data_IF_536518828950
#
_entry.id   IF_536518828950
#
_cell.length_a   1.000
_cell.length_b   1.000
_cell.length_c   1.000
_cell.angle_alpha   90.00
_cell.angle_beta   90.00
_cell.angle_gamma   90.00
#
_symmetry.space_group_name_H-M   'P 1'
#
loop_
_entity.id
_entity.type
_entity.pdbx_description
1 polymer ?
#
# COMPACT_ATOMS: atom_id res chain seq x y z
N UNK A 1 5.92 21.44 35.60
CA UNK A 1 5.90 22.25 34.53
C UNK A 1 5.43 23.47 34.38
N UNK A 2 5.59 24.68 33.32
CA UNK A 2 4.85 25.82 33.48
C UNK A 2 3.60 25.67 33.05
N UNK A 3 3.05 26.84 33.13
CA UNK A 3 1.81 26.40 31.88
C UNK A 3 2.41 26.60 30.19
N UNK A 4 3.38 27.57 29.82
CA UNK A 4 4.00 27.11 28.71
C UNK A 4 4.37 25.29 28.20
N UNK A 5 4.89 24.81 28.97
CA UNK A 5 4.81 23.57 29.07
C UNK A 5 4.16 22.21 28.36
N UNK A 6 2.86 22.77 29.25
CA UNK A 6 1.58 22.48 29.13
C UNK A 6 0.84 22.23 28.03
N UNK A 7 0.80 23.05 27.76
CA UNK A 7 0.26 23.66 26.14
C UNK A 7 1.06 23.33 25.12
N UNK A 8 2.64 23.25 25.05
CA UNK A 8 3.00 22.19 24.29
C UNK A 8 2.57 20.74 23.77
N UNK A 9 2.17 20.35 24.52
CA UNK A 9 2.13 19.17 25.57
C UNK A 9 0.67 18.76 24.24
N UNK A 10 -0.19 20.02 25.09
CA UNK A 10 -1.77 19.78 24.64
C UNK A 10 -1.80 19.92 22.52
N UNK A 11 -0.80 20.90 22.36
CA UNK A 11 -0.46 21.20 20.65
C UNK A 11 -0.20 20.27 20.21
N UNK A 12 0.63 19.01 20.75
CA UNK A 12 1.12 17.73 20.13
C UNK A 12 -0.19 16.67 20.18
N UNK A 13 -1.23 16.74 21.29
CA UNK A 13 -2.41 16.02 21.77
C UNK A 13 -3.41 16.70 20.14
N UNK A 14 -3.38 17.88 20.29
CA UNK A 14 -4.44 17.88 19.15
C UNK A 14 -4.12 17.78 17.69
N UNK A 15 -2.60 17.88 17.48
CA UNK A 15 -2.35 17.69 16.32
C UNK A 15 -2.64 15.39 15.79
N UNK A 16 -2.41 14.85 17.14
CA UNK A 16 -2.18 13.69 17.01
C UNK A 16 -3.95 13.30 16.66
N UNK A 17 -4.56 13.86 17.13
CA UNK A 17 -6.27 13.90 17.21
C UNK A 17 -6.89 14.39 15.41
N UNK A 18 -5.99 15.25 15.35
CA UNK A 18 -6.54 15.26 13.69
C UNK A 18 -5.89 14.61 12.69
N UNK A 19 -4.51 13.63 12.90
CA UNK A 19 -3.85 12.84 12.64
C UNK A 19 -4.89 11.25 12.50
N UNK A 20 -5.17 10.80 13.63
CA UNK A 20 -6.19 9.64 13.97
C UNK A 20 -6.71 9.05 13.13
N UNK A 21 -7.68 10.05 12.41
CA UNK A 21 -9.01 9.15 11.62
C UNK A 21 -8.16 9.01 9.98
N UNK A 22 -7.17 9.82 9.43
CA UNK A 22 -6.20 9.47 8.41
C UNK A 22 -5.59 7.91 8.58
N UNK A 23 -4.62 7.70 10.02
CA UNK A 23 -3.97 6.77 10.04
C UNK A 23 -5.27 5.42 9.89
N UNK A 24 -6.32 5.71 10.61
CA UNK A 24 -7.70 4.45 10.47
C UNK A 24 -8.01 4.14 9.30
N UNK A 25 -8.41 5.52 8.32
CA UNK A 25 -8.44 5.16 7.25
C UNK A 25 -7.58 4.35 6.16
N UNK A 26 -6.29 4.46 7.03
CA UNK A 26 -4.73 4.25 6.09
C UNK A 26 -4.94 2.63 6.07
N UNK A 27 -5.55 2.04 7.37
CA UNK A 27 -5.70 0.88 7.66
C UNK A 27 -6.62 0.08 6.78
N UNK A 28 -7.83 0.69 6.75
CA UNK A 28 -8.90 0.56 5.61
C UNK A 28 -8.42 0.38 3.50
N UNK A 29 -7.83 1.51 3.75
CA UNK A 29 -7.10 1.43 2.29
C UNK A 29 -6.21 0.06 1.95
N UNK A 30 -5.21 -0.13 2.76
CA UNK A 30 -4.58 -0.91 2.54
C UNK A 30 -5.37 -2.68 2.69
N UNK A 31 -6.39 -2.48 3.29
CA UNK A 31 -7.26 -4.07 3.09
C UNK A 31 -7.98 -4.07 1.71
N UNK A 32 -8.35 -3.11 1.50
CA UNK A 32 -9.14 -3.13 -0.30
C UNK A 32 -7.09 -2.98 -1.24
N UNK A 33 -6.17 -2.58 -1.03
CA UNK A 33 -5.43 -2.67 -1.56
C UNK A 33 -4.96 -4.10 -1.45
N UNK A 34 -5.20 -5.35 -0.85
CA UNK A 34 -4.88 -6.26 -0.71
C UNK A 34 -5.62 -7.02 -0.97
N UNK A 35 -6.97 -7.00 -1.39
CA UNK A 35 -8.20 -7.44 -2.13
C UNK A 35 -8.13 -7.36 -3.39
N UNK A 36 -7.71 -6.15 -4.11
CA UNK A 36 -7.05 -5.39 -5.47
C UNK A 36 -5.83 -6.23 -5.98
N UNK A 37 -5.08 -6.63 -5.23
CA UNK A 37 -3.37 -7.13 -5.97
C UNK A 37 -3.66 -8.63 -5.14
N UNK A 38 -4.46 -9.14 -4.66
CA UNK A 38 -4.72 -10.94 -4.38
C UNK A 38 -5.22 -11.29 -6.03
N UNK A 39 -6.00 -11.28 -6.54
CA UNK A 39 -6.37 -11.82 -7.57
C UNK A 39 -5.08 -11.43 -9.13
N UNK A 40 -4.68 -9.90 -8.92
CA UNK A 40 -3.76 -9.81 -9.88
C UNK A 40 -2.26 -10.44 -9.43
N UNK A 41 -2.13 -10.64 -8.36
CA UNK A 41 -0.62 -11.75 -8.44
C UNK A 41 -1.00 -13.25 -8.50
N UNK A 42 -2.32 -13.54 -8.35
CA UNK A 42 -2.65 -15.10 -9.00
C UNK A 42 -2.47 -15.10 -10.44
N UNK A 43 -3.00 -14.14 -11.39
CA UNK A 43 -3.20 -13.95 -12.34
C UNK A 43 -0.86 -13.77 -13.06
N UNK A 44 -0.86 -13.03 -12.55
CA UNK A 44 0.17 -12.87 -12.99
C UNK A 44 1.48 -14.29 -12.64
N UNK A 45 1.10 -15.07 -12.04
CA UNK A 45 1.75 -16.15 -11.33
C UNK A 45 1.06 -17.60 -12.32
N UNK A 46 0.18 -17.27 -13.26
CA UNK A 46 -0.30 -18.25 -13.87
C UNK A 46 0.17 -18.68 -14.93
N UNK A 47 0.18 -19.99 -16.07
CA UNK A 47 0.85 -20.22 -17.11
C UNK A 47 -0.23 -19.37 -18.04
N UNK A 48 -1.39 -19.54 -17.80
CA UNK A 48 -2.54 -18.25 -18.93
C UNK A 48 -1.97 -16.99 -18.84
N UNK A 49 -1.48 -16.35 -17.67
CA UNK A 49 -0.79 -14.88 -18.33
C UNK A 49 0.42 -14.72 -19.01
N UNK A 50 1.04 -16.14 -19.33
CA UNK A 50 2.73 -16.41 -20.05
C UNK A 50 1.90 -16.74 -21.41
N UNK A 51 0.52 -17.31 -21.62
CA UNK A 51 0.15 -17.72 -22.86
C UNK A 51 -0.65 -16.52 -23.51
N UNK A 52 -1.15 -15.68 -22.77
CA UNK A 52 -1.43 -14.29 -22.86
C UNK A 52 -0.36 -13.03 -23.00
N UNK A 53 0.24 -13.47 -22.63
CA UNK A 53 1.41 -12.31 -22.82
C UNK A 53 2.25 -12.41 -23.94
N UNK A 54 2.41 -13.91 -24.66
CA UNK A 54 2.89 -14.17 -26.01
C UNK A 54 1.69 -14.11 -27.15
N UNK A 55 0.42 -14.39 -26.98
CA UNK A 55 -0.79 -14.65 -27.95
C UNK A 55 -1.41 -13.61 -27.79
N UNK A 56 -1.61 -12.52 -26.90
CA UNK A 56 -2.79 -11.97 -27.02
C UNK A 56 -2.22 -10.31 -27.64
N UNK A 57 -2.98 -10.18 -28.81
CA UNK A 57 -2.72 -9.27 -29.89
C UNK A 57 -3.74 -8.27 -30.10
N UNK A 58 -4.55 -7.82 -29.42
CA UNK A 58 -5.84 -7.10 -28.99
C UNK A 58 -5.54 -6.07 -27.56
N UNK A 59 -5.80 -4.86 -28.52
CA UNK A 59 -5.88 -3.58 -27.38
C UNK A 59 -6.99 -3.62 -26.12
N UNK A 60 -6.06 -3.48 -25.28
CA UNK A 60 -6.70 -2.96 -23.84
C UNK A 60 -7.09 -1.79 -23.73
N UNK A 61 -8.52 -1.42 -23.52
CA UNK A 61 -8.02 -0.14 -22.37
C UNK A 61 -7.86 -0.03 -21.15
N UNK A 62 -6.35 0.66 -21.47
CA UNK A 62 -5.16 0.46 -20.18
C UNK A 62 -5.75 1.61 -19.16
N UNK A 63 -6.72 3.06 -19.84
CA UNK A 63 -7.02 4.43 -19.36
C UNK A 63 -5.59 4.82 -18.90
N UNK A 64 -4.84 4.80 -19.80
CA UNK A 64 -3.24 5.47 -19.70
C UNK A 64 -2.19 4.57 -19.02
N UNK A 65 -2.59 3.51 -18.29
CA UNK A 65 -1.82 2.17 -17.56
C UNK A 65 -0.94 1.67 -18.13
N UNK A 66 -0.13 0.87 -18.02
CA UNK A 66 0.58 -0.07 -18.88
C UNK A 66 -0.30 -1.18 -18.40
N UNK A 67 -0.23 -2.36 -20.12
CA UNK A 67 -1.44 -3.51 -19.48
C UNK A 67 -0.56 -4.56 -18.71
N UNK A 68 -1.63 -5.19 -18.19
CA UNK A 68 -1.18 -6.54 -17.04
C UNK A 68 -0.77 -7.19 -17.71
N UNK A 69 -0.81 -7.66 -19.42
CA UNK A 69 0.15 -8.82 -19.99
C UNK A 69 1.56 -7.62 -20.25
N UNK A 70 2.04 -6.74 -19.80
CA UNK A 70 3.41 -6.56 -19.86
C UNK A 70 3.88 -7.24 -18.41
N UNK A 71 5.52 -7.29 -18.79
CA UNK A 71 6.41 -8.22 -17.68
C UNK A 71 6.36 -7.39 -16.28
N UNK A 72 6.50 -6.28 -16.88
CA UNK A 72 6.88 -4.92 -15.61
C UNK A 72 5.66 -4.39 -14.74
N UNK A 73 4.32 -4.16 -15.04
CA UNK A 73 3.50 -3.57 -14.68
C UNK A 73 2.67 -4.08 -13.46
N UNK A 74 2.60 -5.72 -13.67
CA UNK A 74 2.00 -5.92 -12.38
C UNK A 74 3.58 -6.40 -11.21
N UNK A 75 4.26 -6.88 -11.80
CA UNK A 75 6.23 -6.89 -11.21
C UNK A 75 5.80 -5.58 -10.10
N UNK A 76 5.83 -4.70 -10.99
CA UNK A 76 6.20 -3.00 -10.44
C UNK A 76 5.37 -2.99 -9.12
N UNK A 77 4.06 -2.83 -9.36
CA UNK A 77 2.68 -2.96 -8.59
C UNK A 77 2.78 -4.06 -6.93
N UNK A 78 3.36 -5.09 -7.22
CA UNK A 78 3.08 -6.02 -6.53
C UNK A 78 4.95 -5.79 -5.97
N UNK A 79 5.62 -5.46 -5.99
CA UNK A 79 6.94 -4.73 -5.65
C UNK A 79 6.94 -3.66 -4.82
N UNK A 80 5.83 -2.82 -5.51
CA UNK A 80 5.94 -1.66 -4.92
C UNK A 80 4.98 -1.98 -3.27
N UNK A 81 3.84 -2.71 -3.35
CA UNK A 81 3.03 -3.03 -2.19
C UNK A 81 3.73 -3.92 -1.15
N UNK A 82 4.86 -4.48 -1.64
CA UNK A 82 5.29 -5.63 -0.93
C UNK A 82 6.80 -4.59 0.04
N UNK A 83 7.39 -3.67 -0.37
CA UNK A 83 8.46 -2.36 0.05
C UNK A 83 7.12 -1.45 1.16
N UNK A 84 6.28 -1.15 0.79
CA UNK A 84 5.69 0.01 1.49
C UNK A 84 5.17 -1.53 2.73
N UNK A 85 4.66 -2.21 2.52
CA UNK A 85 4.31 -3.38 3.77
C UNK A 85 5.30 -3.53 4.35
N UNK A 86 6.55 -3.47 4.09
CA UNK A 86 7.98 -3.78 4.95
C UNK A 86 8.04 -2.78 5.71
N UNK A 87 8.00 -1.51 5.49
CA UNK A 87 8.20 -0.06 5.94
C UNK A 87 7.38 -0.24 7.08
N UNK A 88 6.03 -0.53 6.48
CA UNK A 88 4.85 -0.71 7.95
C UNK A 88 5.04 -1.40 8.88
N UNK A 89 5.61 -2.73 8.71
CA UNK A 89 6.65 -3.28 9.58
C UNK A 89 7.06 -3.16 10.96
N UNK A 90 8.49 -2.20 10.17
CA UNK A 90 9.38 -1.88 10.71
C UNK A 90 8.87 -0.80 11.74
N UNK A 91 7.87 0.33 11.06
CA UNK A 91 7.36 1.24 12.38
C UNK A 91 6.38 0.68 13.10
N UNK A 92 5.68 0.08 12.77
CA UNK A 92 4.94 -0.60 13.89
C UNK A 92 5.51 -1.52 14.60
N UNK A 93 6.60 -2.65 14.31
CA UNK A 93 7.10 -3.35 15.57
C UNK A 93 8.13 -1.83 16.22
N UNK A 94 9.27 -0.92 15.79
CA UNK A 94 9.80 -0.40 16.37
C UNK A 94 8.80 0.50 17.31
N UNK A 95 7.36 0.93 16.97
CA UNK A 95 6.59 1.58 17.94
C UNK A 95 6.01 0.13 19.05
N UNK A 96 5.40 -0.84 18.82
CA UNK A 96 5.23 -2.18 19.91
C UNK A 96 6.57 -2.43 20.61
N UNK A 97 8.15 -2.48 20.24
CA UNK A 97 8.94 -2.74 21.34
C UNK A 97 9.56 -1.90 21.74
N UNK A 98 9.17 -0.82 21.87
CA UNK A 98 9.74 0.72 22.61
C UNK A 98 9.64 0.29 24.03
N UNK A 99 10.38 -0.15 24.75
CA UNK A 99 10.29 0.05 26.19
C UNK A 99 10.05 1.42 26.68
#
# INVERSE_FOLDING_TARGET
MKKADIQKMQDCYNQWVELLPELEKGIEQWKRASALLEPLSRFYASPEWRELHDSFDEQLDTKGNYSILSEDALWNALSEHHQLALEWLKLSTAYITKE
#
